data_IF_370232696690
#
_entry.id   IF_370232696690
#
_cell.length_a   1.000
_cell.length_b   1.000
_cell.length_c   1.000
_cell.angle_alpha   90.00
_cell.angle_beta   90.00
_cell.angle_gamma   90.00
#
_symmetry.space_group_name_H-M   'P 1'
#
loop_
_entity.id
_entity.type
_entity.pdbx_description
1 polymer ?
#
# COMPACT_ATOMS: atom_id res chain seq x y z
N UNK A 1 5.89 -27.51 -4.34
CA UNK A 1 6.46 -26.22 -3.46
C UNK A 1 6.40 -26.18 -2.71
N UNK A 2 7.10 -26.22 -1.94
CA UNK A 2 7.43 -25.99 -0.31
C UNK A 2 7.05 -25.14 0.42
N UNK A 3 6.22 -25.43 1.14
CA UNK A 3 5.59 -24.09 2.36
C UNK A 3 6.23 -23.09 3.11
N UNK A 4 7.62 -23.77 3.12
CA UNK A 4 9.14 -22.23 3.21
C UNK A 4 9.15 -21.81 2.02
N UNK A 5 9.36 -22.11 1.20
CA UNK A 5 9.68 -21.37 -0.36
C UNK A 5 8.41 -20.17 -0.75
N UNK A 6 7.22 -20.66 -0.47
CA UNK A 6 6.36 -19.63 -0.51
C UNK A 6 6.31 -18.69 0.36
N UNK A 7 6.10 -19.00 1.71
CA UNK A 7 6.40 -18.17 2.62
C UNK A 7 7.95 -16.61 2.63
N UNK A 8 9.01 -17.55 2.44
CA UNK A 8 9.95 -16.91 1.88
C UNK A 8 9.92 -15.64 0.39
N UNK A 9 9.30 -16.61 -0.48
CA UNK A 9 8.74 -15.63 -1.50
C UNK A 9 7.87 -14.41 -1.42
N UNK A 10 6.83 -14.91 -0.82
CA UNK A 10 6.34 -13.91 -0.27
C UNK A 10 6.92 -12.65 0.75
N UNK A 11 7.89 -12.99 2.06
CA UNK A 11 8.36 -11.91 2.45
C UNK A 11 9.25 -11.71 1.68
N UNK A 12 10.00 -11.70 0.49
CA UNK A 12 11.01 -11.02 -0.01
C UNK A 12 10.29 -9.76 -1.23
N UNK A 13 8.63 -10.29 -1.58
CA UNK A 13 8.21 -9.36 -2.29
C UNK A 13 7.56 -8.03 -1.49
N UNK A 14 7.38 -8.39 -0.09
CA UNK A 14 7.01 -7.66 1.40
C UNK A 14 8.21 -7.04 1.59
N UNK A 15 9.10 -7.00 1.83
CA UNK A 15 10.77 -6.66 1.80
C UNK A 15 10.73 -5.09 0.96
N UNK A 16 10.31 -5.80 -0.59
CA UNK A 16 10.68 -4.94 -1.66
C UNK A 16 9.99 -3.57 -1.60
N UNK A 17 8.01 -4.20 -0.87
CA UNK A 17 7.47 -3.30 -1.03
C UNK A 17 7.32 -2.28 0.53
N UNK A 18 8.64 -2.82 1.18
CA UNK A 18 8.68 -2.01 2.41
C UNK A 18 9.50 -0.79 1.85
N UNK A 19 11.04 -1.30 0.98
CA UNK A 19 12.10 -0.17 0.16
C UNK A 19 11.33 0.49 -0.58
N UNK A 20 9.94 -0.22 -1.81
CA UNK A 20 9.47 1.27 -2.38
C UNK A 20 8.55 1.87 -1.89
N UNK A 21 8.23 1.80 -0.58
CA UNK A 21 8.15 3.03 0.61
C UNK A 21 8.25 3.86 0.85
N UNK A 22 9.68 3.85 1.21
CA UNK A 22 10.94 4.60 1.44
C UNK A 22 11.19 5.32 0.53
N UNK A 23 11.80 4.13 -0.57
CA UNK A 23 12.51 5.05 -1.85
C UNK A 23 11.60 5.93 -2.54
N UNK A 24 10.22 5.96 -2.64
CA UNK A 24 9.34 6.89 -3.41
C UNK A 24 8.90 7.51 -2.03
N UNK A 25 8.87 7.66 -1.25
CA UNK A 25 8.68 8.37 -0.09
C UNK A 25 7.19 8.45 0.02
N UNK A 26 6.70 7.53 -0.15
CA UNK A 26 5.01 7.54 0.35
C UNK A 26 4.38 8.35 0.95
N UNK A 27 5.22 8.75 2.24
CA UNK A 27 4.33 9.80 3.27
C UNK A 27 4.33 11.33 2.23
N UNK A 28 5.48 11.51 2.03
CA UNK A 28 5.78 12.72 1.34
C UNK A 28 4.81 13.07 -0.09
N UNK A 29 4.51 11.73 -0.84
CA UNK A 29 3.26 12.04 -2.03
C UNK A 29 2.35 12.35 -1.66
N UNK A 30 1.52 11.38 -0.39
CA UNK A 30 0.14 11.71 0.15
C UNK A 30 -0.05 13.11 0.78
N UNK A 31 1.02 13.67 1.70
CA UNK A 31 1.15 14.98 1.82
C UNK A 31 0.86 15.75 1.17
N UNK A 32 2.19 15.95 -0.62
CA UNK A 32 1.68 16.86 -1.12
C UNK A 32 0.47 16.77 -1.78
N UNK A 33 -0.08 15.65 -2.07
CA UNK A 33 -1.49 15.31 -2.89
C UNK A 33 -2.57 16.59 -1.90
N UNK A 34 -2.31 15.95 -0.44
CA UNK A 34 -3.20 17.09 -0.07
C UNK A 34 -2.97 18.02 -0.24
N UNK A 35 -1.75 18.44 -0.12
CA UNK A 35 -1.91 20.26 -0.11
C UNK A 35 -1.90 20.17 -1.99
N UNK A 36 -1.62 19.86 -2.79
CA UNK A 36 -2.07 20.07 -4.33
C UNK A 36 -3.82 20.14 -4.22
N UNK A 37 -4.37 19.47 -3.34
CA UNK A 37 -5.76 19.62 -3.33
C UNK A 37 -6.40 20.92 -2.83
N UNK A 38 -6.06 21.43 -1.76
CA UNK A 38 -5.89 22.59 -0.86
C UNK A 38 -5.79 23.86 -1.65
N UNK A 39 -4.62 24.01 -2.70
CA UNK A 39 -3.85 24.73 -3.38
C UNK A 39 -5.09 24.59 -4.90
N UNK A 40 -6.21 23.82 -4.86
CA UNK A 40 -6.77 23.53 -6.38
C UNK A 40 -5.94 23.36 -7.67
N UNK A 41 -4.54 22.82 -7.19
CA UNK A 41 -3.58 22.64 -8.23
C UNK A 41 -3.94 20.93 -9.39
N UNK A 42 -4.55 21.07 -9.98
CA UNK A 42 -5.57 20.21 -10.50
C UNK A 42 -4.04 19.04 -11.48
N UNK A 43 -3.22 20.29 -11.63
CA UNK A 43 -2.02 19.20 -12.61
C UNK A 43 -1.33 18.55 -11.86
N UNK A 44 -1.23 18.71 -10.54
CA UNK A 44 -0.16 18.18 -9.55
C UNK A 44 -1.09 16.92 -8.88
N UNK A 45 -2.10 17.24 -8.65
CA UNK A 45 -3.49 16.24 -8.43
C UNK A 45 -3.47 15.43 -8.99
N UNK A 46 -3.73 15.51 -10.54
CA UNK A 46 -4.05 14.04 -10.98
C UNK A 46 -2.30 13.29 -11.11
N UNK A 47 -1.33 14.29 -11.24
CA UNK A 47 0.19 13.42 -11.07
C UNK A 47 0.16 12.48 -9.81
N UNK A 48 0.11 13.53 -8.57
CA UNK A 48 0.51 12.51 -7.48
C UNK A 48 -0.90 11.36 -7.07
N UNK A 49 -2.05 11.76 -8.00
CA UNK A 49 -3.19 10.76 -7.98
C UNK A 49 -2.86 9.36 -8.62
N UNK A 50 -2.55 9.47 -9.50
CA UNK A 50 -1.96 8.00 -10.14
C UNK A 50 -0.54 7.69 -9.99
N UNK A 51 0.41 8.06 -8.88
CA UNK A 51 0.95 7.45 -7.90
C UNK A 51 0.63 7.02 -6.79
N UNK A 52 -0.47 7.79 -6.38
CA UNK A 52 -0.64 6.56 -5.13
C UNK A 52 -1.88 5.24 -5.78
N UNK A 53 -2.62 5.81 -6.90
CA UNK A 53 -3.19 4.37 -7.55
C UNK A 53 -2.56 3.19 -7.91
N UNK A 54 -1.02 3.44 -8.58
CA UNK A 54 -0.37 2.80 -8.80
C UNK A 54 0.64 2.30 -7.68
N UNK A 55 0.55 2.87 -6.37
CA UNK A 55 1.10 2.18 -5.32
C UNK A 55 0.11 1.25 -4.73
N UNK A 56 -1.57 1.67 -4.52
CA UNK A 56 -2.32 0.96 -4.02
C UNK A 56 -2.54 -0.30 -4.97
N UNK A 57 -2.11 -0.15 -6.30
CA UNK A 57 -2.65 -1.68 -7.30
C UNK A 57 -0.92 -2.66 -6.97
N UNK A 58 0.01 -2.27 -6.31
CA UNK A 58 1.41 -3.13 -5.84
C UNK A 58 0.76 -3.66 -4.62
N UNK A 59 -0.06 -2.90 -3.26
CA UNK A 59 -0.05 -3.24 -2.14
C UNK A 59 -1.18 -3.92 -2.25
N UNK A 60 -2.40 -4.12 -3.30
CA UNK A 60 -3.47 -5.14 -3.40
C UNK A 60 -3.26 -6.49 -4.20
N UNK A 61 -2.26 -6.84 -4.88
CA UNK A 61 -1.50 -7.46 -5.81
C UNK A 61 -0.84 -8.39 -4.69
N UNK A 62 -0.23 -7.92 -3.57
CA UNK A 62 0.85 -8.47 -2.39
C UNK A 62 -0.42 -9.03 -1.32
N UNK A 63 -1.42 -8.28 -1.11
CA UNK A 63 -2.57 -8.56 0.11
C UNK A 63 -3.67 -9.85 -0.95
N UNK A 64 -3.56 -9.54 -1.86
CA UNK A 64 -4.44 -10.95 -3.01
C UNK A 64 -3.55 -12.31 -2.76
N UNK A 65 -1.98 -11.93 -3.18
CA UNK A 65 -1.13 -13.02 -2.73
C UNK A 65 -1.05 -13.80 -1.38
N UNK A 66 -1.38 -13.18 -0.68
CA UNK A 66 -1.29 -13.19 0.99
C UNK A 66 -2.85 -13.86 1.35
N UNK A 67 -3.75 -13.42 1.22
CA UNK A 67 -5.03 -14.22 1.35
C UNK A 67 -5.61 -15.39 0.42
N UNK A 68 -4.32 -15.66 -0.72
CA UNK A 68 -4.51 -17.11 -1.35
C UNK A 68 -3.43 -18.23 -0.54
N UNK A 69 -2.73 -17.39 0.29
CA UNK A 69 -1.42 -18.31 1.13
C UNK A 69 -2.02 -18.74 1.99
N UNK A 70 -2.54 -17.43 2.80
CA UNK A 70 -3.51 -17.87 4.28
C UNK A 70 -4.54 -18.66 3.81
N UNK A 71 -5.65 -18.79 2.65
CA UNK A 71 -6.48 -20.02 2.83
C UNK A 71 -6.01 -21.64 2.60
N UNK A 72 -4.95 -21.90 2.28
CA UNK A 72 -4.11 -22.96 1.71
C UNK A 72 -3.23 -23.39 2.96
N UNK A 73 -2.42 -22.20 3.78
CA UNK A 73 -2.17 -22.32 4.98
C UNK A 73 -1.74 -21.32 6.23
N UNK A 74 -3.33 -21.39 6.39
CA UNK A 74 -3.15 -20.79 7.88
C UNK A 74 -2.32 -20.09 8.35
N UNK A 75 -1.76 -21.64 8.85
CA UNK A 75 -0.82 -21.46 10.28
C UNK A 75 0.59 -20.39 9.65
N UNK A 76 0.77 -19.98 8.51
CA UNK A 76 1.65 -19.63 8.25
C UNK A 76 2.02 -17.75 8.73
N UNK A 77 0.51 -17.19 9.53
CA UNK A 77 0.00 -16.04 9.88
C UNK A 77 1.28 -14.81 8.74
N UNK A 78 1.01 -15.26 7.51
CA UNK A 78 1.94 -13.63 6.97
C UNK A 78 0.85 -12.37 7.56
N UNK A 79 2.29 -11.13 7.53
CA UNK A 79 1.54 -9.88 7.66
C UNK A 79 0.96 -9.61 6.15
N UNK A 80 0.36 -8.69 7.07
CA UNK A 80 -0.98 -7.73 5.67
C UNK A 80 -0.63 -6.87 5.27
N UNK A 81 0.33 -6.57 3.72
CA UNK A 81 0.26 -4.92 3.54
C UNK A 81 -0.69 -3.80 3.41
N UNK A 82 -1.71 -4.59 4.00
CA UNK A 82 -3.36 -3.19 3.71
C UNK A 82 -2.70 -1.91 4.82
N UNK A 83 -2.13 -2.00 5.64
CA UNK A 83 -1.59 -0.76 6.23
C UNK A 83 -0.55 0.19 5.07
N UNK A 84 -0.12 -0.22 4.33
CA UNK A 84 0.50 0.57 3.23
C UNK A 84 -0.65 1.40 2.40
N UNK A 85 -1.50 0.66 2.26
CA UNK A 85 -2.68 1.19 1.27
C UNK A 85 -3.15 2.45 1.81
N UNK A 86 -3.31 3.23 0.60
CA UNK A 86 -3.98 4.17 1.23
C UNK A 86 -5.30 4.36 0.19
N UNK A 87 -6.08 5.39 1.18
CA UNK A 87 -7.26 5.54 1.25
C UNK A 87 -8.31 7.16 1.27
N UNK A 88 -8.89 7.34 0.91
CA UNK A 88 -10.01 8.76 0.94
C UNK A 88 -10.46 9.03 2.28
N UNK A 89 -9.93 9.80 3.25
CA UNK A 89 -11.08 9.91 4.27
C UNK A 89 -12.00 10.75 4.27
N UNK A 90 -13.19 10.37 4.20
CA UNK A 90 -14.49 10.73 4.19
C UNK A 90 -15.04 12.10 5.45
N UNK A 91 -14.21 11.80 6.24
CA UNK A 91 -14.42 12.63 7.43
C UNK A 91 -13.80 13.90 7.23
N UNK A 92 -12.36 13.67 7.40
CA UNK A 92 -11.34 14.75 7.18
C UNK A 92 -11.04 15.01 5.95
N UNK A 93 -11.74 14.32 4.72
CA UNK A 93 -11.39 15.05 2.97
C UNK A 93 -9.84 14.53 2.95
N UNK A 94 -8.93 13.85 3.35
CA UNK A 94 -7.80 13.88 3.06
C UNK A 94 -7.66 12.44 2.52
N UNK A 95 -6.67 12.27 1.89
CA UNK A 95 -6.02 11.03 1.57
C UNK A 95 -4.74 10.93 2.77
N UNK A 96 -5.09 9.88 3.17
CA UNK A 96 -4.03 9.21 4.45
C UNK A 96 -3.55 7.40 3.76
N UNK A 97 -2.71 7.29 4.76
CA UNK A 97 -2.52 5.43 5.06
C UNK A 97 -4.14 5.40 5.15
N UNK A 98 -3.79 3.77 5.36
CA UNK A 98 -4.77 2.39 5.53
C UNK A 98 -4.52 1.88 7.10
N UNK A 99 -3.99 3.28 8.00
CA UNK A 99 -4.09 2.51 9.81
C UNK A 99 -5.10 2.53 10.20
N UNK A 100 -6.22 1.15 9.61
CA UNK A 100 -7.56 0.87 10.45
C UNK A 100 -6.33 0.63 12.03
N UNK A 101 -7.00 1.42 12.66
CA UNK A 101 -6.55 1.07 14.44
C UNK A 101 -6.62 -0.65 14.40
N UNK A 102 -5.55 -0.91 14.82
CA UNK A 102 -5.68 -2.47 15.61
C UNK A 102 -6.23 -2.36 16.82
#
# INVERSE_FOLDING_TARGET
>A
MDTHELSKRYMEEYDKLVKSYEDMKMNDVVTNLNDAISRSDMSETEKLHNTVLEWNTKVSKLEGARIVLDAQFSYLRLPSPSSFGIIFDWEERVWRFNTVAI
#
